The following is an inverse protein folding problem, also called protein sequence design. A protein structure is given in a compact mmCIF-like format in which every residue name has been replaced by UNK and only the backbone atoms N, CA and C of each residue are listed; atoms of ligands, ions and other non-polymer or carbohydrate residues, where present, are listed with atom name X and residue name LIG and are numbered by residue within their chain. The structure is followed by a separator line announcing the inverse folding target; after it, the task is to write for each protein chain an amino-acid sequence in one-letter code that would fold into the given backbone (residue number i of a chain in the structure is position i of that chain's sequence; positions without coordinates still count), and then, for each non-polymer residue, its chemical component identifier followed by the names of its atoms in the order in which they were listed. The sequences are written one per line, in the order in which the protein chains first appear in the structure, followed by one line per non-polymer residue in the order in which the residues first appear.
data_IF_867323311576
#
_entry.id   IF_867323311576
#
_cell.length_a   1.000
_cell.length_b   1.000
_cell.length_c   1.000
_cell.angle_alpha   90.00
_cell.angle_beta   90.00
_cell.angle_gamma   90.00
#
_symmetry.space_group_name_H-M   'P 1'
#
loop_
_entity.id
_entity.type
_entity.pdbx_description
1 polymer ?
#
# COMPACT_ATOMS: atom_id res chain seq x y z
N UNK A 1 -7.51 17.98 -5.91
CA UNK A 1 -8.27 18.35 -5.73
C UNK A 1 -8.08 20.03 -4.89
N UNK A 2 -7.96 19.72 -3.95
CA UNK A 2 -7.70 20.68 -2.59
C UNK A 2 -9.64 20.45 -1.96
N UNK A 3 -10.08 19.29 -1.78
CA UNK A 3 -11.18 19.42 -1.10
C UNK A 3 -11.04 19.14 0.56
N UNK A 4 -9.80 19.02 0.92
CA UNK A 4 -9.29 18.80 2.48
C UNK A 4 -7.93 18.24 2.57
N UNK A 5 -7.31 18.53 3.49
CA UNK A 5 -6.20 17.97 3.95
C UNK A 5 -5.76 16.66 4.46
N UNK A 6 -7.12 16.29 5.36
CA UNK A 6 -6.52 15.17 5.92
C UNK A 6 -8.04 14.38 5.71
N UNK A 7 -7.48 12.94 5.22
CA UNK A 7 -8.49 11.94 4.74
C UNK A 7 -8.21 11.41 5.05
N UNK A 8 -8.88 9.66 5.32
CA UNK A 8 -8.69 8.45 5.87
C UNK A 8 -9.67 7.87 4.63
N UNK A 9 -8.52 6.44 4.45
CA UNK A 9 -9.12 5.28 3.64
C UNK A 9 -8.90 4.21 4.13
N UNK A 10 -9.19 2.75 2.98
CA UNK A 10 -8.98 2.21 3.42
C UNK A 10 -7.71 1.05 2.54
N UNK A 11 -6.81 -0.02 2.86
CA UNK A 11 -6.26 -0.48 2.38
C UNK A 11 -6.22 -2.45 2.68
N UNK A 12 -6.46 -3.14 1.20
CA UNK A 12 -6.40 -4.75 1.89
C UNK A 12 -5.51 -5.29 0.32
N UNK A 13 -5.09 -4.15 -0.24
CA UNK A 13 -4.07 -4.52 -1.21
C UNK A 13 -3.19 -3.62 -1.70
N UNK A 14 -3.35 -2.10 -1.19
CA UNK A 14 -2.50 -1.12 -1.68
C UNK A 14 -3.48 0.54 -1.98
N UNK A 15 -4.67 -0.07 -1.47
CA UNK A 15 -6.05 0.94 -2.01
C UNK A 15 -5.54 2.49 -1.14
N UNK A 16 -4.76 2.32 -0.34
CA UNK A 16 -4.42 3.41 0.21
C UNK A 16 -2.90 4.06 -0.36
N UNK A 17 -1.98 3.08 -0.65
CA UNK A 17 -0.72 3.68 -1.07
C UNK A 17 -0.80 3.79 -2.65
N UNK A 18 -1.45 2.97 -3.65
CA UNK A 18 -1.17 3.45 -4.74
C UNK A 18 -2.47 4.87 -4.35
N UNK A 19 -2.87 4.88 -4.41
CA UNK A 19 -3.70 6.45 -4.63
C UNK A 19 -2.74 7.15 -4.13
N UNK A 20 -2.34 7.02 -3.13
CA UNK A 20 -1.60 8.25 -2.49
C UNK A 20 -0.30 8.74 -3.63
N UNK A 21 0.61 7.35 -4.07
CA UNK A 21 1.55 7.77 -5.04
C UNK A 21 1.14 8.08 -6.58
N UNK A 22 0.07 7.67 -6.86
CA UNK A 22 -0.61 8.31 -8.13
C UNK A 22 -0.84 9.91 -7.69
N UNK A 23 -1.35 10.24 -6.87
CA UNK A 23 -2.01 12.04 -6.24
C UNK A 23 -1.06 12.53 -5.93
N UNK A 24 0.37 11.85 -5.36
CA UNK A 24 1.85 12.52 -5.48
C UNK A 24 1.36 12.89 -3.46
N UNK A 25 0.61 12.20 -2.94
CA UNK A 25 0.52 12.51 -1.34
C UNK A 25 1.19 11.59 -0.28
N UNK A 26 1.27 11.68 1.19
CA UNK A 26 1.61 10.58 1.70
C UNK A 26 0.28 10.20 2.32
N UNK A 27 0.61 8.94 2.55
CA UNK A 27 -0.30 7.84 3.67
C UNK A 27 0.52 7.11 4.06
N UNK A 28 0.18 6.46 5.13
CA UNK A 28 0.31 5.54 6.32
C UNK A 28 -0.72 4.08 6.20
N UNK A 29 -0.45 3.15 5.57
CA UNK A 29 -0.88 1.76 6.14
C UNK A 29 -0.75 1.40 7.20
N UNK A 30 -1.08 1.65 8.84
CA UNK A 30 -0.81 1.16 9.87
C UNK A 30 -0.74 -0.81 10.05
N UNK A 31 -0.03 -1.00 10.52
CA UNK A 31 -0.20 -2.77 10.96
C UNK A 31 -1.65 -2.75 11.17
N UNK A 32 -1.95 -4.37 11.24
CA UNK A 32 -3.40 -4.51 10.89
C UNK A 32 -4.06 -4.72 12.11
N UNK A 33 -5.15 -3.72 12.40
CA UNK A 33 -5.77 -3.89 14.04
C UNK A 33 -4.99 -2.42 14.48
N UNK A 34 -4.25 -1.89 14.33
CA UNK A 34 -3.09 -0.21 14.73
C UNK A 34 -4.79 0.44 14.78
N UNK A 35 -5.62 0.78 13.86
CA UNK A 35 -6.38 1.63 13.18
C UNK A 35 -7.77 0.65 13.08
N UNK A 36 -9.11 0.24 14.25
CA UNK A 36 -9.99 -0.40 14.11
C UNK A 36 -11.13 0.08 13.04
N UNK A 37 -11.61 -1.49 12.28
CA UNK A 37 -12.34 -1.46 11.16
C UNK A 37 -13.81 -2.24 11.62
N UNK A 38 -14.66 -1.67 11.22
CA UNK A 38 -16.06 -2.29 11.18
C UNK A 38 -17.07 -2.47 10.00
N UNK A 39 -17.20 -3.56 9.74
CA UNK A 39 -16.94 -4.66 9.80
C UNK A 39 -15.49 -4.76 9.80
N UNK A 40 -14.61 -6.13 10.55
CA UNK A 40 -12.94 -5.97 10.58
C UNK A 40 -12.91 -7.09 9.12
N UNK A 41 -11.58 -7.07 8.96
CA UNK A 41 -11.85 -7.81 7.41
C UNK A 41 -10.16 -8.05 7.62
N UNK A 42 -9.44 -9.36 6.98
CA UNK A 42 -8.53 -9.99 7.37
C UNK A 42 -7.32 -9.02 6.01
N UNK A 43 -6.20 -8.66 6.68
CA UNK A 43 -5.23 -7.77 5.64
C UNK A 43 -5.99 -6.63 5.33
N UNK A 44 -6.92 -5.95 5.53
CA UNK A 44 -7.25 -4.78 5.45
C UNK A 44 -7.44 -3.85 6.96
N UNK A 45 -6.44 -2.64 6.56
CA UNK A 45 -6.26 -1.74 7.12
C UNK A 45 -6.99 -0.18 6.67
N UNK A 46 -7.50 0.02 7.99
CA UNK A 46 -7.62 1.95 7.75
C UNK A 46 -6.45 2.77 7.73
N UNK A 47 -5.86 4.25 7.39
CA UNK A 47 -5.11 5.00 7.84
C UNK A 47 -5.25 6.05 7.43
N UNK A 48 -4.42 7.19 7.56
CA UNK A 48 -4.38 8.32 7.03
C UNK A 48 -4.22 8.87 5.59
N UNK A 49 -4.54 10.03 5.00
CA UNK A 49 -4.24 9.76 3.53
C UNK A 49 -4.05 11.66 3.65
N UNK A 50 -2.72 12.23 3.73
CA UNK A 50 -2.53 13.36 4.20
C UNK A 50 -0.97 13.79 2.95
N UNK A 51 -1.05 15.02 3.15
CA UNK A 51 -0.49 15.97 2.39
C UNK A 51 1.18 16.03 3.10
N UNK A 52 1.53 15.91 4.26
CA UNK A 52 2.91 15.72 5.03
C UNK A 52 2.62 14.83 6.08
N UNK A 53 4.36 13.96 6.54
CA UNK A 53 4.25 12.66 7.85
C UNK A 53 3.55 13.05 8.68
N UNK A 54 3.97 14.57 9.32
CA UNK A 54 3.27 15.50 10.20
C UNK A 54 1.70 15.46 10.35
N UNK A 55 1.12 15.29 9.32
CA UNK A 55 -0.30 15.24 9.29
C UNK A 55 -1.23 13.87 9.21
N UNK A 56 -0.49 13.23 9.06
CA UNK A 56 -0.77 11.43 9.32
C UNK A 56 -0.19 11.31 10.79
N UNK A 57 0.58 11.67 11.33
CA UNK A 57 1.13 11.19 12.43
C UNK A 57 -0.21 12.01 13.59
N UNK A 58 -0.75 13.41 13.35
CA UNK A 58 -1.37 14.02 14.24
C UNK A 58 -3.30 12.71 14.15
N UNK A 59 -3.58 12.53 12.73
CA UNK A 59 -4.29 11.67 12.85
C UNK A 59 -4.03 10.39 13.53
N UNK A 60 -2.97 10.12 13.49
CA UNK A 60 -2.94 8.64 13.83
C UNK A 60 -2.84 8.96 15.57
N UNK A 61 -2.83 9.86 16.26
CA UNK A 61 -3.32 10.08 18.14
C UNK A 61 -4.58 9.78 17.55
N UNK A 62 -5.67 10.13 17.32
CA UNK A 62 -6.94 9.74 17.36
C UNK A 62 -7.16 8.47 16.61
N UNK A 63 -6.95 8.27 15.77
CA UNK A 63 -7.55 7.04 14.97
C UNK A 63 -6.81 5.75 15.61
N UNK A 64 -5.73 5.49 16.05
CA UNK A 64 -5.16 4.58 17.17
C UNK A 64 -5.75 4.09 17.96
N UNK A 65 -6.52 4.81 18.45
CA UNK A 65 -7.84 4.20 19.79
C UNK A 65 -8.57 2.91 19.64
N UNK A 66 -8.59 1.99 20.66
CA UNK A 66 -8.70 0.79 20.68
C UNK A 66 -10.74 0.98 20.26
N UNK A 67 -11.28 -0.09 19.70
CA UNK A 67 -13.16 0.32 19.35
C UNK A 67 -13.24 -1.36 19.69
N UNK A 68 -13.86 -2.10 20.48
CA UNK A 68 -14.40 -3.25 20.97
C UNK A 68 -15.01 -3.91 19.86
N UNK A 69 -15.58 -2.99 18.85
CA UNK A 69 -16.57 -3.70 17.75
C UNK A 69 -15.23 -4.37 16.29
N UNK A 70 -13.88 -3.94 16.93
CA UNK A 70 -13.18 -4.56 15.90
C UNK A 70 -12.70 -5.77 16.73
N UNK A 71 -12.78 -6.74 16.07
CA UNK A 71 -12.00 -8.02 16.89
C UNK A 71 -10.55 -8.32 16.23
N UNK A 72 -10.47 -7.77 15.60
CA UNK A 72 -8.61 -7.56 14.90
C UNK A 72 -7.96 -6.44 15.58
N UNK A 73 -8.87 -5.55 16.18
CA UNK A 73 -7.86 -4.22 16.87
C UNK A 73 -6.72 -4.93 18.17
N UNK A 74 -5.37 -4.19 17.85
CA UNK A 74 -4.28 -4.54 18.49
C UNK A 74 -4.34 -4.06 19.89
N UNK A 75 -4.13 -4.66 20.95
CA UNK A 75 -4.08 -4.07 22.48
C UNK A 75 -3.81 -2.78 22.84
N UNK A 76 -3.94 -2.30 23.49
CA UNK A 76 -4.14 -0.69 23.85
C UNK A 76 -2.64 -0.47 23.77
N UNK A 77 -1.93 0.28 23.51
CA UNK A 77 -0.47 0.75 22.74
C UNK A 77 -0.38 2.66 23.29
N UNK A 78 -0.02 3.03 24.92
CA UNK A 78 0.75 4.23 24.69
C UNK A 78 1.82 4.52 23.67
N UNK A 79 1.49 4.80 22.35
CA UNK A 79 2.43 5.15 21.36
C UNK A 79 2.45 7.31 21.51
N UNK A 80 3.29 7.39 21.40
CA UNK A 80 3.79 8.69 21.39
C UNK A 80 4.02 9.32 20.08
N UNK A 81 3.10 9.50 19.17
CA UNK A 81 2.88 9.95 17.66
C UNK A 81 3.29 11.01 17.46
N UNK A 82 4.13 11.89 18.31
CA UNK A 82 4.92 13.26 18.51
C UNK A 82 5.98 12.81 18.04
N UNK A 83 6.84 11.84 18.67
CA UNK A 83 8.17 11.05 18.25
C UNK A 83 8.59 10.67 16.92
N UNK A 84 7.32 11.01 15.61
CA UNK A 84 7.43 10.86 14.31
C UNK A 84 8.51 12.04 13.88
N UNK A 85 8.89 13.37 14.48
CA UNK A 85 9.50 14.39 14.15
C UNK A 85 10.68 13.97 14.38
N UNK A 86 11.77 13.39 13.48
CA UNK A 86 12.87 13.09 13.28
C UNK A 86 13.90 14.41 12.42
N UNK A 87 15.10 14.35 12.59
CA UNK A 87 16.16 15.15 11.66
C UNK A 87 16.76 13.27 10.77
N UNK A 88 17.39 14.16 9.68
CA UNK A 88 17.74 13.21 8.41
C UNK A 88 18.96 12.17 9.31
N UNK A 89 19.50 12.92 10.37
CA UNK A 89 20.44 11.22 10.88
C UNK A 89 20.06 10.46 11.28
N UNK A 90 18.38 10.52 11.45
CA UNK A 90 17.44 8.99 11.84
C UNK A 90 18.23 7.87 11.12
N UNK A 91 18.41 8.48 9.99
CA UNK A 91 19.21 7.38 8.22
C UNK A 91 19.60 6.82 8.90
N UNK A 92 21.03 7.33 9.69
CA UNK A 92 22.16 6.53 9.46
C UNK A 92 22.39 5.58 9.98
N UNK A 93 23.06 4.41 9.68
CA UNK A 93 23.34 3.09 9.97
C UNK A 93 22.10 2.27 9.86
N UNK A 94 21.36 2.55 9.34
CA UNK A 94 20.17 1.84 9.12
C UNK A 94 20.29 0.94 8.19
N UNK A 95 19.89 -0.56 8.06
CA UNK A 95 19.58 -1.52 7.15
C UNK A 95 18.52 -1.34 6.29
N UNK A 96 18.58 -0.92 5.10
CA UNK A 96 17.45 -0.83 3.94
C UNK A 96 17.44 -1.45 3.18
N UNK A 97 16.40 -2.67 2.93
CA UNK A 97 16.39 -3.23 1.62
C UNK A 97 15.81 -2.55 0.46
N UNK A 98 16.08 -3.09 -0.38
CA UNK A 98 15.75 -2.19 -1.69
C UNK A 98 14.95 -3.53 -2.48
N UNK A 99 14.06 -3.19 -2.75
CA UNK A 99 12.95 -3.99 -3.65
C UNK A 99 12.39 -3.53 -5.09
N UNK A 100 13.04 -3.65 -6.38
CA UNK A 100 12.65 -3.10 -7.50
C UNK A 100 12.30 -4.44 -8.46
N UNK A 101 12.01 -5.49 -7.55
CA UNK A 101 11.15 -7.10 -8.50
C UNK A 101 10.69 -7.43 -7.35
N UNK A 102 9.10 -7.03 -7.85
CA UNK A 102 7.96 -8.21 -6.94
C UNK A 102 8.15 -9.56 -7.30
N UNK A 103 8.74 -10.12 -7.60
CA UNK A 103 8.62 -11.41 -8.29
C UNK A 103 7.35 -11.67 -8.72
N UNK A 104 6.05 -11.02 -9.32
CA UNK A 104 5.03 -11.34 -9.86
C UNK A 104 4.47 -9.84 -10.56
N UNK A 105 3.69 -10.16 -11.41
CA UNK A 105 2.58 -8.98 -11.88
C UNK A 105 3.33 -8.29 -13.02
N UNK A 106 2.92 -6.99 -12.35
CA UNK A 106 3.84 -6.32 -14.16
C UNK A 106 5.15 -5.66 -13.58
N UNK A 107 5.66 -5.59 -14.50
CA UNK A 107 7.04 -5.17 -14.73
C UNK A 107 7.16 -3.87 -14.03
N UNK A 108 8.20 -3.84 -13.24
CA UNK A 108 8.88 -1.75 -12.85
C UNK A 108 8.95 -1.00 -14.50
N UNK A 109 8.12 -0.19 -14.67
CA UNK A 109 8.29 0.87 -15.35
C UNK A 109 9.78 1.77 -15.64
N UNK A 110 10.48 2.11 -17.01
CA UNK A 110 11.79 2.51 -16.34
C UNK A 110 12.03 3.79 -15.70
N UNK A 111 10.98 5.14 -15.41
CA UNK A 111 10.81 6.11 -14.97
C UNK A 111 10.61 5.71 -13.91
N UNK A 112 10.02 4.57 -13.32
CA UNK A 112 10.02 4.74 -11.82
C UNK A 112 11.32 4.19 -10.64
N UNK A 113 11.61 2.99 -11.65
CA UNK A 113 12.52 2.15 -11.58
C UNK A 113 13.48 3.54 -11.59
N UNK A 114 14.09 4.58 -12.10
CA UNK A 114 14.87 5.68 -11.61
C UNK A 114 14.74 6.13 -10.21
N UNK A 115 13.30 6.78 -10.40
CA UNK A 115 12.98 7.81 -9.24
C UNK A 115 13.09 6.85 -8.00
N UNK A 116 13.01 5.59 -7.81
CA UNK A 116 13.48 4.41 -6.89
C UNK A 116 14.54 4.45 -6.42
N UNK A 117 15.63 4.01 -7.57
CA UNK A 117 17.35 4.09 -7.38
C UNK A 117 17.41 5.42 -6.64
N UNK A 118 16.87 6.36 -7.02
CA UNK A 118 17.68 8.55 -6.78
C UNK A 118 17.23 8.19 -5.28
N UNK A 119 16.05 7.77 -4.83
CA UNK A 119 15.70 7.49 -3.57
C UNK A 119 16.51 6.79 -2.66
N UNK A 120 16.85 5.92 -3.35
CA UNK A 120 18.01 4.78 -2.47
C UNK A 120 19.46 5.82 -2.35
N UNK A 121 19.69 6.64 -3.26
CA UNK A 121 20.55 6.86 -3.24
C UNK A 121 20.79 8.07 -2.22
N UNK A 122 19.45 8.84 -1.70
CA UNK A 122 19.36 9.65 -0.63
C UNK A 122 19.48 9.05 0.44
N UNK A 123 18.98 7.77 0.72
CA UNK A 123 19.36 7.01 2.24
C UNK A 123 20.75 7.24 1.96
N UNK A 124 21.47 6.67 1.02
CA UNK A 124 22.94 6.30 1.49
C UNK A 124 23.65 7.67 1.79
N UNK A 125 23.57 8.24 0.75
CA UNK A 125 23.89 9.81 1.23
C UNK A 125 23.64 10.35 2.66
N UNK A 126 22.41 10.12 3.10
CA UNK A 126 22.25 9.94 4.55
C UNK A 126 22.73 9.14 5.38
N UNK A 127 23.51 8.47 5.35
CA UNK A 127 24.19 7.26 5.78
C UNK A 127 23.61 5.69 6.05
N UNK A 128 22.45 5.45 5.57
CA UNK A 128 22.09 4.42 5.65
C UNK A 128 22.49 3.56 4.73
N UNK A 129 22.58 2.07 4.77
CA UNK A 129 23.12 0.74 4.00
C UNK A 129 22.36 -0.17 3.48
N UNK A 130 22.05 0.55 1.93
CA UNK A 130 20.81 -0.38 1.46
C UNK A 130 21.62 -1.32 0.64
N UNK A 131 20.82 -2.52 0.59
CA UNK A 131 20.96 -3.28 0.11
C UNK A 131 19.82 -3.83 -0.86
N UNK A 132 20.32 -4.30 -2.03
CA UNK A 132 19.41 -5.19 -2.99
C UNK A 132 19.06 -6.61 -2.03
N UNK A 133 17.59 -6.50 -2.74
CA UNK A 133 16.11 -7.73 -2.11
C UNK A 133 16.15 -8.17 -3.15
N UNK A 134 16.07 -9.69 -2.99
CA UNK A 134 15.78 -10.78 -3.97
C UNK A 134 14.29 -10.74 -3.47
N UNK A 135 13.51 -10.89 -5.02
CA UNK A 135 11.73 -10.90 -5.26
C UNK A 135 11.94 -12.10 -4.05
N UNK A 136 10.06 -11.87 -3.26
CA UNK A 136 10.06 -13.03 -2.31
C UNK A 136 8.74 -13.13 -2.55
N UNK A 137 7.61 -12.78 -3.47
CA UNK A 137 6.69 -12.60 -4.23
C UNK A 137 6.58 -14.13 -5.19
N UNK A 138 5.54 -14.45 -5.28
CA UNK A 138 5.78 -15.29 -6.69
C UNK A 138 4.16 -15.12 -7.75
N UNK A 139 4.04 -15.45 -8.75
CA UNK A 139 2.50 -15.77 -9.21
C UNK A 139 1.68 -16.09 -8.53
N UNK A 140 1.76 -17.64 -8.50
CA UNK A 140 0.63 -18.16 -7.35
C UNK A 140 0.12 -17.49 -6.03
N UNK A 141 0.79 -16.76 -5.87
CA UNK A 141 0.66 -15.92 -4.28
C UNK A 141 -0.79 -14.87 -4.90
N UNK A 142 0.14 -13.85 -6.30
CA UNK A 142 -0.60 -13.15 -6.73
C UNK A 142 -1.90 -13.81 -7.21
N UNK A 143 -2.19 -15.04 -7.59
CA UNK A 143 -3.24 -15.58 -8.17
C UNK A 143 -4.28 -15.71 -6.99
N UNK A 144 -3.51 -16.80 -6.38
CA UNK A 144 -4.45 -16.74 -5.14
C UNK A 144 -4.97 -15.82 -4.16
N UNK A 145 -4.84 -14.51 -4.46
CA UNK A 145 -5.42 -13.14 -3.84
C UNK A 145 -6.18 -12.81 -4.72
N UNK A 146 -6.35 -13.05 -6.10
CA UNK A 146 -7.16 -12.79 -6.89
C UNK A 146 -8.72 -13.65 -6.95
N UNK A 147 -8.23 -14.76 -6.79
CA UNK A 147 -9.37 -16.07 -7.16
C UNK A 147 -9.99 -16.05 -5.79
N UNK A 148 -9.45 -15.71 -4.63
CA UNK A 148 -10.62 -15.48 -3.01
C UNK A 148 -11.38 -14.40 -3.19
N UNK A 149 -10.61 -13.41 -3.96
CA UNK A 149 -11.46 -11.64 -4.47
C UNK A 149 -12.32 -12.10 -4.76
N UNK A 150 -11.56 -12.72 -5.96
CA UNK A 150 -13.11 -12.91 -7.27
C UNK A 150 -14.44 -13.98 -6.73
N UNK A 151 -13.71 -15.01 -5.77
CA UNK A 151 -15.15 -15.98 -5.35
C UNK A 151 -16.39 -15.04 -4.50
N UNK A 152 -15.00 -14.22 -3.34
CA UNK A 152 -15.97 -13.18 -2.50
C UNK A 152 -17.03 -12.17 -3.56
N UNK A 153 -16.33 -11.53 -4.65
CA UNK A 153 -16.93 -10.91 -5.00
C UNK A 153 -18.13 -11.38 -5.84
N UNK A 154 -18.00 -12.09 -6.29
CA UNK A 154 -18.72 -13.68 -7.01
C UNK A 154 -19.97 -13.52 -5.89
N UNK A 155 -19.86 -14.26 -4.77
CA UNK A 155 -21.21 -14.17 -3.82
C UNK A 155 -21.96 -13.03 -3.35
N UNK A 156 -21.14 -11.64 -3.43
CA UNK A 156 -21.81 -10.46 -3.28
C UNK A 156 -22.61 -10.15 -4.56
N UNK A 157 -22.21 -10.55 -5.30
CA UNK A 157 -22.78 -9.66 -6.55
C UNK A 157 -24.42 -10.97 -6.73
N UNK A 158 -24.19 -12.07 -6.17
CA UNK A 158 -25.44 -13.17 -5.93
C UNK A 158 -26.34 -12.53 -5.11
N UNK A 159 -25.72 -11.89 -4.27
CA UNK A 159 -26.36 -10.94 -3.50
C UNK A 159 -27.56 -9.92 -4.26
N UNK A 160 -27.28 -9.15 -4.79
CA UNK A 160 -27.90 -8.12 -5.71
C UNK A 160 -29.35 -8.50 -6.13
N UNK A 161 -29.83 -7.80 -6.04
CA UNK A 161 -31.11 -7.80 -7.58
C UNK A 161 -30.90 -7.55 -8.32
N UNK A 162 -31.40 -7.81 -9.60
CA UNK A 162 -31.08 -8.31 -11.01
C UNK A 162 -30.92 -6.35 -11.85
N UNK A 163 -31.55 -5.69 -11.22
CA UNK A 163 -31.34 -4.08 -11.41
C UNK A 163 -30.01 -3.81 -11.15
N UNK A 164 -29.58 -3.77 -10.23
CA UNK A 164 -28.63 -3.57 -9.29
C UNK A 164 -27.58 -4.12 -9.91
N UNK A 165 -27.32 -5.16 -9.91
CA UNK A 165 -26.18 -5.74 -10.97
C UNK A 165 -25.76 -5.79 -12.43
N UNK A 166 -27.28 -5.44 -13.30
CA UNK A 166 -26.94 -4.47 -14.07
C UNK A 166 -25.97 -3.26 -14.20
N UNK A 167 -26.19 -2.48 -13.09
CA UNK A 167 -25.60 -1.71 -13.14
C UNK A 167 -23.91 -1.43 -12.53
N UNK A 168 -23.09 -2.90 -12.28
CA UNK A 168 -22.42 -3.22 -12.26
C UNK A 168 -21.25 -3.29 -13.23
N UNK A 169 -20.07 -2.44 -13.14
CA UNK A 169 -18.98 -2.06 -14.28
C UNK A 169 -18.83 -3.56 -15.19
N UNK A 170 -19.03 -3.60 -16.06
CA UNK A 170 -18.56 -5.14 -17.12
C UNK A 170 -17.55 -5.35 -16.83
N UNK A 171 -16.31 -4.52 -16.52
CA UNK A 171 -15.28 -5.27 -16.01
C UNK A 171 -15.40 -6.24 -14.68
N UNK A 172 -16.09 -5.42 -13.94
CA UNK A 172 -16.08 -6.16 -12.64
C UNK A 172 -16.54 -7.37 -12.79
N UNK A 173 -18.01 -7.23 -13.66
CA UNK A 173 -19.10 -8.26 -13.95
C UNK A 173 -18.29 -9.91 -14.23
N UNK A 174 -17.81 -9.51 -15.46
CA UNK A 174 -16.78 -10.60 -15.92
C UNK A 174 -15.93 -11.19 -15.08
N UNK A 175 -14.90 -10.24 -14.04
CA UNK A 175 -13.94 -10.88 -13.41
C UNK A 175 -14.49 -11.45 -12.25
N UNK A 176 -15.45 -11.03 -11.37
CA UNK A 176 -16.28 -11.89 -10.46
C UNK A 176 -16.88 -13.16 -11.07
N UNK A 177 -17.98 -12.98 -12.17
CA UNK A 177 -18.70 -14.17 -12.51
C UNK A 177 -17.16 -15.12 -12.79
N UNK A 178 -16.46 -15.25 -13.53
CA UNK A 178 -15.61 -15.85 -13.63
C UNK A 178 -15.10 -16.70 -12.79
N UNK A 179 -15.44 -16.47 -11.11
CA UNK A 179 -15.75 -17.08 -10.20
C UNK A 179 -16.53 -18.45 -9.86
N UNK A 180 -17.60 -18.31 -10.41
CA UNK A 180 -18.64 -19.42 -10.77
C UNK A 180 -18.33 -20.94 -10.68
N UNK A 181 -17.37 -21.12 -11.33
CA UNK A 181 -16.67 -22.62 -11.20
C UNK A 181 -16.25 -23.42 -10.23
N UNK A 182 -15.50 -22.60 -9.50
CA UNK A 182 -14.49 -22.53 -8.30
C UNK A 182 -14.78 -23.46 -7.34
N UNK A 183 -14.72 -24.55 -7.20
CA UNK A 183 -14.95 -25.54 -6.05
C UNK A 183 -14.11 -25.17 -4.99
N UNK A 184 -14.73 -25.95 -3.62
CA UNK A 184 -13.65 -26.14 -2.48
C UNK A 184 -12.61 -25.66 -2.18
N UNK A 185 -11.89 -26.67 -3.19
CA UNK A 185 -10.08 -27.22 -3.40
C UNK A 185 -9.74 -25.77 -3.81
N UNK A 186 -10.03 -24.98 -4.81
CA UNK A 186 -9.95 -24.13 -5.58
C UNK A 186 -9.84 -23.11 -4.45
N UNK A 187 -10.70 -23.28 -3.81
CA UNK A 187 -10.87 -21.72 -2.87
C UNK A 187 -10.17 -21.92 -1.57
N UNK A 188 -9.64 -23.26 -1.50
CA UNK A 188 -8.87 -23.15 -0.25
C UNK A 188 -7.71 -22.87 -0.42
N UNK A 189 -7.02 -23.41 -1.38
CA UNK A 189 -5.93 -23.26 -2.06
C UNK A 189 -5.64 -21.90 -2.22
N UNK A 190 -6.48 -21.25 -2.91
CA UNK A 190 -6.16 -19.68 -2.93
C UNK A 190 -6.23 -19.09 -1.84
N UNK A 191 -6.62 -18.86 -0.97
CA UNK A 191 -6.82 -18.88 0.74
C UNK A 191 -5.45 -18.89 1.63
N UNK A 192 -4.80 -20.38 1.16
CA UNK A 192 -3.88 -20.87 1.51
C UNK A 192 -2.31 -19.96 1.11
N UNK A 193 -2.36 -19.02 -0.52
CA UNK A 193 -1.57 -17.91 -0.41
C UNK A 193 -1.16 -16.73 0.16
N UNK A 194 -2.57 -16.37 1.21
CA UNK A 194 -2.47 -15.57 1.98
C UNK A 194 -1.27 -16.02 2.66
N UNK A 195 -1.65 -16.97 3.80
CA UNK A 195 -0.38 -17.36 4.68
C UNK A 195 1.18 -17.77 3.99
N UNK A 196 1.29 -18.05 2.92
CA UNK A 196 2.10 -18.63 2.28
C UNK A 196 3.27 -16.75 1.73
N UNK A 197 2.50 -16.03 1.51
CA UNK A 197 2.75 -14.68 1.42
C UNK A 197 3.38 -14.03 2.49
N UNK A 198 2.28 -13.91 3.64
CA UNK A 198 2.92 -13.48 5.12
C UNK A 198 4.14 -14.27 5.62
N UNK A 199 4.41 -15.67 5.51
CA UNK A 199 5.46 -16.37 5.70
C UNK A 199 6.32 -15.58 4.93
N UNK A 200 6.80 -15.76 3.55
CA UNK A 200 7.50 -14.96 2.45
C UNK A 200 8.09 -13.56 3.04
N UNK A 201 6.76 -12.58 3.09
CA UNK A 201 7.19 -11.51 3.59
C UNK A 201 7.75 -11.13 4.41
N UNK A 202 7.33 -11.79 5.51
CA UNK A 202 8.13 -11.73 7.05
C UNK A 202 9.43 -12.05 7.02
N UNK A 203 9.45 -12.82 6.48
CA UNK A 203 11.18 -13.81 6.34
C UNK A 203 11.89 -13.05 5.49
N UNK A 204 11.48 -12.23 4.49
CA UNK A 204 12.56 -11.50 3.44
C UNK A 204 12.29 -10.51 4.01
N UNK A 205 11.74 -9.64 5.11
CA UNK A 205 12.10 -7.96 5.35
C UNK A 205 13.26 -8.60 6.83
N UNK A 206 13.22 -9.65 7.33
CA UNK A 206 13.97 -9.72 8.71
C UNK A 206 14.99 -9.59 9.02
N UNK A 207 15.45 -9.41 7.57
CA UNK A 207 17.27 -8.97 8.12
C UNK A 207 17.71 -7.14 7.95
N UNK A 208 16.35 -6.52 7.27
CA UNK A 208 16.40 -5.11 7.16
C UNK A 208 15.75 -4.96 8.52
N UNK A 209 16.22 -3.54 8.74
CA UNK A 209 15.56 -2.77 9.71
C UNK A 209 13.96 -2.10 9.03
N UNK A 210 14.46 -1.42 7.70
CA UNK A 210 12.85 -1.59 6.50
C UNK A 210 13.34 -1.60 5.03
N UNK A 211 12.18 -1.66 4.21
CA UNK A 211 11.95 -2.18 2.84
C UNK A 211 11.92 -0.67 2.45
N UNK A 212 12.24 -0.34 0.95
CA UNK A 212 11.87 0.01 0.13
C UNK A 212 11.52 0.12 -1.41
N UNK A 213 10.65 0.12 -1.62
CA UNK A 213 10.36 -0.11 -3.13
C UNK A 213 9.14 0.70 -3.73
N UNK A 214 9.03 0.39 -5.03
CA UNK A 214 7.86 1.18 -5.59
C UNK A 214 6.76 0.76 -4.93
N UNK A 215 5.82 1.92 -5.18
CA UNK A 215 4.73 1.62 -4.70
C UNK A 215 3.53 0.72 -5.77
N UNK A 216 3.36 1.21 -6.73
CA UNK A 216 3.28 0.55 -8.25
C UNK A 216 4.54 0.64 -8.70
N UNK A 217 4.53 -0.56 -10.24
CA UNK A 217 5.47 -0.73 -11.03
C UNK A 217 5.24 -0.32 -12.31
N UNK A 218 3.73 0.35 -12.44
CA UNK A 218 3.47 1.31 -13.40
C UNK A 218 2.55 2.63 -13.17
N UNK A 219 2.75 3.49 -14.11
CA UNK A 219 2.12 4.86 -13.48
C UNK A 219 0.79 4.75 -13.80
N UNK A 220 -0.10 5.30 -13.18
CA UNK A 220 -1.69 5.74 -12.86
C UNK A 220 -2.08 5.57 -14.46
N UNK A 221 -3.21 4.73 -13.98
CA UNK A 221 -4.30 4.59 -15.22
C UNK A 221 -5.14 6.01 -15.92
N UNK A 222 -5.88 6.07 -17.04
CA UNK A 222 -7.35 6.89 -16.68
C UNK A 222 -8.11 6.49 -15.75
N UNK A 223 -8.65 7.65 -15.08
CA UNK A 223 -9.49 7.75 -14.02
C UNK A 223 -11.10 6.95 -14.09
N UNK A 224 -11.34 6.58 -15.34
CA UNK A 224 -12.39 5.45 -15.84
C UNK A 224 -12.36 3.83 -15.57
N UNK A 225 -10.65 4.06 -16.34
CA UNK A 225 -10.17 2.67 -15.81
C UNK A 225 -10.55 1.83 -14.43
N UNK A 226 -11.57 0.44 -15.17
CA UNK A 226 -11.48 -0.71 -13.40
C UNK A 226 -9.91 -1.09 -13.23
N UNK A 227 -8.77 -1.36 -13.84
CA UNK A 227 -8.12 -1.64 -13.34
C UNK A 227 -6.84 -0.83 -14.83
N UNK A 228 -5.73 -0.58 -14.07
CA UNK A 228 -4.71 -0.56 -14.62
C UNK A 228 -3.88 -1.63 -15.98
N UNK A 229 -4.47 -2.65 -15.83
CA UNK A 229 -4.15 -3.85 -16.15
C UNK A 229 -4.93 -3.32 -17.64
N UNK A 230 -6.27 -3.43 -17.39
CA UNK A 230 -7.44 -3.37 -19.06
C UNK A 230 -7.79 -4.94 -18.60
N UNK A 231 -7.41 -6.06 -18.17
CA UNK A 231 -8.00 -7.09 -18.27
C UNK A 231 -8.20 -7.27 -17.01
N UNK A 232 -9.72 -8.53 -17.19
CA UNK A 232 -10.76 -9.01 -16.18
C UNK A 232 -9.81 -10.27 -15.39
N UNK A 233 -9.04 -10.74 -16.46
CA UNK A 233 -8.24 -11.92 -15.76
C UNK A 233 -7.38 -11.92 -15.09
N UNK A 234 -6.66 -10.64 -15.23
CA UNK A 234 -5.36 -10.33 -14.87
C UNK A 234 -4.99 -9.07 -13.98
N UNK A 235 -6.81 -8.45 -13.25
CA UNK A 235 -6.77 -7.34 -13.16
C UNK A 235 -5.31 -6.42 -11.74
N UNK A 236 -4.94 -7.71 -10.83
CA UNK A 236 -4.28 -7.60 -9.93
C UNK A 236 -2.71 -7.32 -9.97
N UNK A 237 -2.36 -7.51 -11.21
CA UNK A 237 -0.83 -7.16 -11.78
C UNK A 237 -0.09 -6.17 -11.39
N UNK A 238 -1.24 -5.32 -10.76
CA UNK A 238 -0.52 -3.97 -10.31
C UNK A 238 0.02 -3.69 -8.63
N UNK A 239 -0.24 -4.46 -8.20
CA UNK A 239 -0.12 -4.54 -6.72
C UNK A 239 0.91 -5.48 -5.92
N UNK A 240 1.55 -6.01 -6.81
CA UNK A 240 2.87 -7.17 -6.29
C UNK A 240 3.64 -6.46 -5.01
N UNK A 241 4.21 -4.99 -5.22
CA UNK A 241 4.62 -4.27 -4.28
C UNK A 241 3.88 -4.07 -3.08
N UNK A 242 2.30 -3.94 -2.87
CA UNK A 242 2.04 -3.58 -2.11
C UNK A 242 0.88 -4.85 -1.18
N UNK A 243 0.60 -5.67 -1.88
CA UNK A 243 -0.29 -6.48 -1.24
C UNK A 243 0.21 -7.79 -0.21
N UNK A 244 1.54 -7.87 -0.41
CA UNK A 244 2.41 -8.61 1.01
C UNK A 244 2.53 -8.17 2.15
N UNK A 245 2.46 -6.40 1.99
CA UNK A 245 2.51 -5.90 3.91
C UNK A 245 0.74 -5.59 4.14
N UNK A 246 -0.04 -6.40 3.41
CA UNK A 246 -1.23 -6.51 3.89
C UNK A 246 -1.31 -7.93 4.85
N UNK A 247 -0.89 -9.03 3.94
CA UNK A 247 -0.99 -10.48 4.61
C UNK A 247 0.13 -10.48 5.58
N UNK A 248 1.27 -9.86 5.70
CA UNK A 248 2.14 -9.99 6.69
C UNK A 248 1.74 -8.78 7.82
N UNK A 249 0.37 -8.12 7.78
CA UNK A 249 0.26 -7.24 8.50
C UNK A 249 1.49 -6.44 9.32
N UNK A 250 2.67 -5.98 8.28
CA UNK A 250 3.22 -4.68 8.91
C UNK A 250 2.64 -3.98 7.93
N UNK A 251 3.23 -2.45 8.57
CA UNK A 251 3.26 -1.02 8.31
C UNK A 251 3.83 -0.74 7.03
N UNK A 252 3.02 -0.06 6.26
CA UNK A 252 4.08 0.49 5.34
C UNK A 252 3.28 2.16 4.98
N UNK A 253 4.54 2.87 4.18
CA UNK A 253 3.76 4.28 3.95
C UNK A 253 4.13 4.55 2.58
N UNK A 254 3.47 5.23 1.66
CA UNK A 254 3.96 5.87 0.59
C UNK A 254 3.84 7.04 0.61
N UNK A 255 5.21 7.82 0.28
CA UNK A 255 5.92 9.22 -0.44
C UNK A 255 5.96 9.44 -1.35
N UNK A 256 5.59 10.75 -1.88
CA UNK A 256 6.66 11.05 -3.10
C UNK A 256 8.32 11.11 -3.25
N UNK A 257 7.84 10.72 -4.07
CA UNK A 257 9.98 10.28 -4.79
C UNK A 257 10.25 11.06 -5.81
N UNK A 258 9.52 11.53 -6.77
CA UNK A 258 9.81 12.05 -7.79
C UNK A 258 8.75 12.15 -8.84
N UNK A 259 8.78 12.64 -9.95
CA UNK A 259 7.77 13.09 -11.30
C UNK A 259 8.32 12.29 -12.56
N UNK A 260 7.26 11.59 -13.60
CA UNK A 260 7.63 11.34 -14.39
C UNK A 260 7.86 12.40 -15.84
N UNK A 261 8.22 11.76 -17.01
CA UNK A 261 8.33 13.34 -18.17
C UNK A 261 7.04 13.75 -18.13
N UNK A 262 6.08 13.12 -17.91
CA UNK A 262 4.78 14.06 -17.57
C UNK A 262 4.06 14.47 -16.74
N UNK A 263 5.22 14.68 -15.50
CA UNK A 263 4.60 15.66 -14.56
C UNK A 263 3.80 14.19 -13.56
N UNK A 264 3.49 13.27 -13.66
CA UNK A 264 2.97 12.67 -12.75
C UNK A 264 3.89 12.19 -11.73
N UNK A 265 3.07 12.05 -10.24
CA UNK A 265 3.70 11.65 -8.95
C UNK A 265 4.29 10.33 -9.01
N UNK A 266 5.25 10.24 -8.62
CA UNK A 266 5.73 8.96 -7.94
C UNK A 266 6.08 8.49 -7.02
N UNK A 267 5.48 7.26 -6.10
CA UNK A 267 5.41 7.04 -4.72
C UNK A 267 6.86 5.90 -4.60
N UNK A 268 7.38 6.27 -3.97
CA UNK A 268 8.23 5.50 -2.96
C UNK A 268 7.29 5.00 -1.66
N UNK A 269 7.61 3.47 -1.54
CA UNK A 269 6.97 2.48 -0.70
C UNK A 269 8.10 2.21 0.73
N UNK A 270 7.65 2.71 1.97
CA UNK A 270 8.70 2.58 2.92
C UNK A 270 7.79 1.41 3.93
N UNK A 271 8.26 0.10 4.17
CA UNK A 271 8.00 -0.84 5.06
C UNK A 271 8.83 -1.30 5.92
N UNK A 272 7.54 -1.25 7.43
CA UNK A 272 8.51 -1.74 8.05
C UNK A 272 8.21 -3.53 9.09
N UNK A 273 8.91 -2.88 9.88
CA UNK A 273 8.50 -4.55 10.75
C UNK A 273 7.14 -4.86 11.68
N UNK A 274 6.39 -5.73 11.90
CA UNK A 274 5.32 -5.45 11.98
C UNK A 274 5.26 -4.90 13.62
N UNK A 275 4.15 -4.15 13.51
CA UNK A 275 3.66 -3.46 14.53
C UNK A 275 4.89 -2.15 14.79
N UNK A 276 5.80 -1.62 13.97
CA UNK A 276 6.63 -0.63 14.35
C UNK A 276 6.14 0.56 13.10
N UNK A 277 5.04 0.85 13.67
CA UNK A 277 4.35 1.78 12.93
C UNK A 277 4.72 3.24 13.12
N UNK A 278 5.67 3.57 14.42
CA UNK A 278 6.08 4.94 14.40
C UNK A 278 7.28 4.90 13.69
N UNK A 279 8.06 3.99 13.89
CA UNK A 279 9.41 4.22 12.83
C UNK A 279 8.81 4.44 11.21
N UNK A 280 8.46 3.35 10.68
CA UNK A 280 8.32 3.80 9.60
C UNK A 280 7.52 5.80 9.51
N UNK A 281 7.10 6.12 10.28
CA UNK A 281 6.31 7.43 10.14
C UNK A 281 7.99 8.25 10.43
N UNK A 282 8.57 7.81 11.15
CA UNK A 282 10.50 8.25 10.98
C UNK A 282 10.91 8.41 10.16
N UNK A 283 10.98 7.23 9.47
CA UNK A 283 12.03 7.26 7.91
C UNK A 283 11.72 7.89 6.89
N UNK A 284 10.12 7.84 7.20
CA UNK A 284 9.46 8.44 5.64
C UNK A 284 9.53 10.26 6.16
N UNK A 285 9.69 11.05 7.63
CA UNK A 285 9.97 11.98 7.94
C UNK A 285 11.34 12.40 7.54
N UNK A 286 12.38 11.66 7.64
CA UNK A 286 13.38 11.67 7.69
C UNK A 286 13.82 11.63 6.50
N UNK A 287 12.84 10.83 4.93
CA UNK A 287 13.08 11.22 3.66
C UNK A 287 12.66 12.34 2.94
N UNK A 288 11.41 12.52 3.70
CA UNK A 288 10.27 14.14 3.76
C UNK A 288 11.61 14.87 3.43
N UNK A 289 12.68 15.50 4.94
CA UNK A 289 13.43 16.01 4.71
C UNK A 289 14.80 16.35 3.92
N UNK A 290 15.18 15.14 3.23
CA UNK A 290 15.92 14.73 2.12
C UNK A 290 15.88 15.05 0.78
N UNK A 291 14.38 14.62 0.65
CA UNK A 291 13.63 14.80 -1.15
C UNK A 291 13.71 15.95 -1.56
N UNK A 292 14.21 15.98 -3.08
CA UNK A 292 13.46 16.94 -3.60
C UNK A 292 11.96 17.75 -3.23
N UNK A 293 12.07 18.80 -3.73
CA UNK A 293 10.89 19.55 -2.69
C UNK A 293 10.23 18.85 -3.93
N UNK A 294 8.78 19.36 -3.08
CA UNK A 294 7.42 18.45 -3.97
C UNK A 294 6.89 20.02 -4.75
N UNK A 295 6.48 19.72 -5.52
CA UNK A 295 5.79 20.85 -6.71
C UNK A 295 4.43 21.14 -5.50
N UNK A 296 4.00 22.76 -5.99
CA UNK A 296 2.91 22.88 -5.20
C UNK A 296 1.87 22.59 -5.63
N UNK A 297 1.14 21.96 -4.62
CA UNK A 297 -0.18 21.89 -4.33
C UNK A 297 -1.06 22.40 -5.59
N UNK A 298 -2.25 21.86 -5.91
CA UNK A 298 -3.48 22.49 -6.71
C UNK A 298 -4.15 23.21 -5.49
N UNK A 299 -4.29 24.31 -6.71
CA UNK A 299 -4.99 25.51 -5.80
C UNK A 299 -6.83 24.84 -5.97
N UNK A 300 -7.23 25.09 -5.02
CA UNK A 300 -9.14 24.49 -5.01
C UNK A 300 -9.46 25.51 -6.00
N UNK A 301 -10.12 24.96 -6.89
CA UNK A 301 -11.18 25.48 -8.44
C UNK A 301 -11.85 26.62 -6.98
N UNK A 302 -12.12 28.09 -7.74
CA UNK A 302 -12.53 29.37 -7.09
C UNK A 302 -14.40 29.06 -6.82
N UNK A 303 -14.73 28.60 -6.05
CA UNK A 303 -16.17 28.63 -6.33
C UNK A 303 -16.95 27.36 -5.51
N UNK A 304 -16.04 26.02 -4.69
CA UNK A 304 -16.39 25.06 -4.53
C UNK A 304 -17.33 25.48 -3.05
#
# INVERSE_FOLDING_TARGET
AGYGPLHIGTDIGGSLRLPASWCGIFTLKPSLGRIPIDPPYMGRAAGPMTRTVGDAALMMQVLSRPDARDCMNLPPQDIDWAGYDVDADHLRGLRIGLLLDAGCGLPVEPEIRAAVEQAARLFEQAGAIVETMQPFMSQAMLDGMDHLWRMRSHVDMQALRPDQRAKVLPYIREWAESAAGFGGEHVFRAFSQFHATRIASVSACAKFDYVISPVSPNMPAAAEAASPTGDPMRPLEHIGFTVPYNMSEQPAASINCGYSADDLPIGLQIAGQRFDDLGVLRVARAFELIREAQRPWPEPPPGG
#
